data_IF_104433403141
#
_entry.id   IF_104433403141
#
_cell.length_a   1.000
_cell.length_b   1.000
_cell.length_c   1.000
_cell.angle_alpha   90.00
_cell.angle_beta   90.00
_cell.angle_gamma   90.00
#
_symmetry.space_group_name_H-M   'P 1'
#
loop_
_entity.id
_entity.type
_entity.pdbx_description
1 polymer ?
#
# COMPACT_ATOMS: atom_id res chain seq x y z
N UNK A 1 18.24 12.58 9.69
CA UNK A 1 17.02 12.05 8.87
C UNK A 1 16.78 13.51 8.58
N UNK A 2 16.68 13.79 7.14
CA UNK A 2 16.59 15.21 6.61
C UNK A 2 15.25 15.40 6.32
N UNK A 3 14.14 16.13 6.91
CA UNK A 3 12.94 15.77 6.89
C UNK A 3 12.37 17.36 5.94
N UNK A 4 11.40 17.39 4.92
CA UNK A 4 11.06 18.98 4.66
C UNK A 4 9.78 19.53 5.25
N UNK A 5 10.56 20.62 6.13
CA UNK A 5 9.56 21.49 7.10
C UNK A 5 8.83 22.59 5.87
N UNK A 6 7.07 22.60 5.92
CA UNK A 6 6.71 23.30 5.52
C UNK A 6 5.88 24.02 6.13
N UNK A 7 6.54 25.68 6.67
CA UNK A 7 5.63 26.75 7.35
C UNK A 7 4.60 27.30 6.32
N UNK A 8 3.32 27.53 6.88
CA UNK A 8 2.29 27.82 6.16
C UNK A 8 1.66 29.05 6.83
N UNK A 9 1.68 30.41 5.97
CA UNK A 9 1.11 31.66 6.65
C UNK A 9 -0.38 31.39 7.27
N UNK A 10 -0.47 31.90 7.83
CA UNK A 10 -2.01 31.72 8.55
C UNK A 10 -2.99 32.43 7.67
N UNK A 11 -2.88 33.81 6.93
CA UNK A 11 -3.50 33.93 5.90
C UNK A 11 -4.08 32.77 4.66
N UNK A 12 -3.31 31.99 4.83
CA UNK A 12 -3.52 30.95 4.11
C UNK A 12 -3.68 29.30 4.88
N UNK A 13 -4.02 29.25 5.81
CA UNK A 13 -4.19 27.87 6.87
C UNK A 13 -5.47 27.55 6.62
N UNK A 14 -6.36 28.58 6.32
CA UNK A 14 -7.66 28.03 5.50
C UNK A 14 -7.93 26.96 4.56
N UNK A 15 -6.83 27.32 3.70
CA UNK A 15 -7.08 27.63 2.14
C UNK A 15 -6.08 26.04 2.02
N UNK A 16 -5.60 25.36 2.93
CA UNK A 16 -4.59 24.47 2.80
C UNK A 16 -5.29 23.67 2.44
N UNK A 17 -6.39 23.35 3.04
CA UNK A 17 -7.38 22.06 2.44
C UNK A 17 -7.89 21.69 1.18
N UNK A 18 -7.55 22.69 0.65
CA UNK A 18 -7.85 23.08 -1.13
C UNK A 18 -6.91 22.46 -1.61
N UNK A 19 -5.74 22.33 -1.26
CA UNK A 19 -4.52 22.12 -2.32
C UNK A 19 -3.71 21.32 -1.82
N UNK A 20 -4.10 20.34 -0.39
CA UNK A 20 -3.27 19.36 0.32
C UNK A 20 -4.37 18.76 0.73
N UNK A 21 -4.18 17.73 0.62
CA UNK A 21 -5.81 16.95 1.41
C UNK A 21 -5.12 16.16 2.71
N UNK A 22 -4.92 16.70 4.07
CA UNK A 22 -4.21 16.35 4.64
C UNK A 22 -5.48 15.02 5.72
N UNK A 23 -4.95 14.04 5.28
CA UNK A 23 -6.17 12.76 6.05
C UNK A 23 -5.46 12.56 7.51
N UNK A 24 -5.94 11.88 8.35
CA UNK A 24 -5.81 11.41 9.62
C UNK A 24 -5.26 10.01 9.28
N UNK A 25 -4.60 9.48 9.94
CA UNK A 25 -4.16 7.53 9.46
C UNK A 25 -5.04 7.21 10.59
N UNK A 26 -5.65 6.16 10.14
CA UNK A 26 -6.57 5.25 11.39
C UNK A 26 -5.60 3.91 11.22
N UNK A 27 -5.49 4.10 13.43
CA UNK A 27 -5.09 2.92 13.67
C UNK A 27 -5.96 2.06 13.70
N UNK A 28 -5.58 0.74 12.53
CA UNK A 28 -6.62 -0.46 12.62
C UNK A 28 -5.36 -1.22 13.57
N UNK A 29 -5.79 -2.07 13.94
CA UNK A 29 -5.15 -3.57 15.03
C UNK A 29 -4.29 -4.15 14.56
N UNK A 30 -4.22 -4.43 12.78
CA UNK A 30 -3.64 -5.36 11.75
C UNK A 30 -2.88 -4.56 10.61
N UNK A 31 -2.39 -3.20 11.14
CA UNK A 31 -1.69 -2.78 9.84
C UNK A 31 -2.49 -2.26 8.99
N UNK A 32 -3.95 -2.45 8.91
CA UNK A 32 -5.34 -2.12 8.22
C UNK A 32 -5.61 -0.68 8.03
N UNK A 33 -4.94 0.04 7.20
CA UNK A 33 -5.59 1.55 7.49
C UNK A 33 -7.21 1.82 6.72
N UNK A 34 -7.82 0.96 7.54
CA UNK A 34 -9.34 1.26 7.31
C UNK A 34 -9.90 2.90 6.97
N UNK A 35 -10.38 2.80 5.97
CA UNK A 35 -10.64 4.24 5.72
C UNK A 35 -11.33 4.57 6.75
N UNK A 36 -10.67 4.97 7.64
CA UNK A 36 -11.31 6.10 9.01
C UNK A 36 -12.07 7.45 8.52
N UNK A 37 -12.73 7.93 8.70
CA UNK A 37 -13.42 8.95 8.51
C UNK A 37 -13.11 10.01 7.72
N UNK A 38 -13.42 10.17 6.43
CA UNK A 38 -13.47 11.63 6.24
C UNK A 38 -13.15 12.64 6.87
N UNK A 39 -12.02 13.07 7.55
CA UNK A 39 -11.86 14.02 8.27
C UNK A 39 -10.32 14.91 7.40
N UNK A 40 -10.52 16.02 6.88
CA UNK A 40 -9.26 16.80 6.69
C UNK A 40 -8.65 17.60 8.49
N UNK A 41 -7.54 16.97 8.21
CA UNK A 41 -6.88 17.41 9.25
C UNK A 41 -6.66 19.05 9.37
N UNK A 42 -6.60 19.66 10.30
CA UNK A 42 -6.53 21.07 10.42
C UNK A 42 -5.41 21.49 11.14
N UNK A 43 -4.14 22.23 10.91
CA UNK A 43 -3.23 22.83 11.06
C UNK A 43 -3.12 23.57 12.38
N UNK A 44 -3.24 23.45 13.48
CA UNK A 44 -3.38 24.33 14.45
C UNK A 44 -1.78 24.78 14.89
N UNK A 45 -1.97 25.47 16.20
CA UNK A 45 -0.56 26.67 16.51
C UNK A 45 -0.15 25.88 17.76
N UNK A 46 -0.77 24.73 18.28
CA UNK A 46 -0.47 23.95 19.07
C UNK A 46 0.40 22.53 18.85
N UNK A 47 1.19 22.50 17.24
CA UNK A 47 1.83 21.38 16.84
C UNK A 47 2.35 21.25 15.36
N UNK A 48 2.25 20.00 15.12
CA UNK A 48 2.92 20.12 13.61
C UNK A 48 2.39 18.58 13.23
N UNK A 49 2.16 18.77 12.30
CA UNK A 49 1.89 17.29 11.47
C UNK A 49 2.81 16.68 10.49
N UNK A 50 3.14 15.78 10.99
CA UNK A 50 3.96 15.08 10.28
C UNK A 50 3.83 13.70 9.41
N UNK A 51 4.34 13.66 8.30
CA UNK A 51 3.75 12.50 7.14
C UNK A 51 4.01 11.10 7.93
N UNK A 52 3.57 10.20 7.81
CA UNK A 52 3.33 8.96 7.73
C UNK A 52 4.57 8.42 7.45
N UNK A 53 4.90 8.50 6.68
CA UNK A 53 6.55 7.63 6.06
C UNK A 53 7.79 8.25 7.69
N UNK A 54 7.64 9.70 7.52
CA UNK A 54 8.41 10.30 9.19
C UNK A 54 8.19 9.40 10.52
N UNK A 55 7.29 9.90 10.52
CA UNK A 55 6.33 9.35 12.14
C UNK A 55 6.53 7.54 11.49
N UNK A 56 6.44 6.70 11.05
CA UNK A 56 7.13 5.42 10.89
C UNK A 56 8.35 5.42 10.95
N UNK A 57 9.22 6.28 10.47
CA UNK A 57 10.80 5.84 11.05
C UNK A 57 11.32 6.38 12.13
N UNK A 58 10.30 7.92 12.15
CA UNK A 58 11.01 7.79 13.63
C UNK A 58 10.17 7.32 15.33
N UNK A 59 9.45 6.63 14.95
CA UNK A 59 8.54 6.04 15.71
C UNK A 59 8.14 6.44 16.21
N UNK A 60 6.89 7.77 15.93
CA UNK A 60 6.38 8.55 16.88
C UNK A 60 5.04 8.33 16.54
N UNK A 61 3.98 8.98 17.29
CA UNK A 61 2.63 9.17 17.03
C UNK A 61 1.89 10.56 17.18
N UNK A 62 1.13 10.69 17.02
CA UNK A 62 -0.14 11.86 17.77
C UNK A 62 0.24 11.99 19.18
N UNK A 63 0.42 13.16 19.92
CA UNK A 63 1.00 13.05 20.99
C UNK A 63 2.50 13.30 21.72
N UNK A 64 3.21 12.45 20.73
CA UNK A 64 4.67 12.79 20.83
C UNK A 64 5.56 13.86 20.70
N UNK A 65 6.85 14.19 21.53
CA UNK A 65 7.54 15.20 20.90
C UNK A 65 8.69 14.52 19.90
N UNK A 66 8.59 15.52 19.08
CA UNK A 66 10.09 15.33 17.71
C UNK A 66 11.23 16.55 18.07
N UNK A 67 12.32 16.44 18.44
CA UNK A 67 13.18 17.72 18.12
C UNK A 67 13.55 17.58 16.27
N UNK A 68 13.19 18.93 16.21
CA UNK A 68 13.24 19.46 14.81
C UNK A 68 14.71 20.48 14.77
N UNK A 69 15.51 20.39 14.01
CA UNK A 69 16.64 21.16 13.43
C UNK A 69 16.57 21.85 12.45
N UNK A 70 16.51 23.56 12.43
CA UNK A 70 16.56 24.25 11.07
C UNK A 70 17.38 24.33 10.31
N UNK A 71 17.79 25.19 9.18
CA UNK A 71 19.08 24.99 8.22
C UNK A 71 20.14 25.25 9.48
N UNK A 72 19.72 26.58 10.12
CA UNK A 72 20.72 27.03 11.09
C UNK A 72 21.66 26.39 12.17
N UNK A 73 20.81 25.34 12.20
CA UNK A 73 21.57 24.54 13.89
C UNK A 73 20.60 24.53 14.77
N UNK A 74 19.61 25.24 14.65
CA UNK A 74 18.93 25.46 15.92
C UNK A 74 18.04 24.59 15.93
N UNK A 75 17.92 24.01 17.80
CA UNK A 75 17.19 22.75 17.68
C UNK A 75 15.95 23.48 19.03
N UNK A 76 14.79 22.76 17.95
CA UNK A 76 13.49 23.04 18.86
C UNK A 76 13.18 21.38 19.23
N UNK A 77 12.25 21.54 20.30
CA UNK A 77 10.92 20.28 20.38
C UNK A 77 9.71 20.73 20.39
N UNK A 78 9.12 20.02 19.20
CA UNK A 78 7.87 20.39 18.61
C UNK A 78 6.79 18.86 19.00
N UNK A 79 5.55 19.63 19.28
CA UNK A 79 4.59 18.44 19.88
C UNK A 79 4.11 17.99 18.30
N UNK A 80 4.11 16.35 18.00
CA UNK A 80 3.07 16.23 17.03
C UNK A 80 1.83 16.16 17.72
N UNK A 81 1.14 17.02 16.52
CA UNK A 81 -0.40 16.80 16.99
C UNK A 81 -1.09 15.80 15.71
N UNK A 82 -0.80 15.87 14.87
CA UNK A 82 -1.43 14.58 14.14
C UNK A 82 -0.14 14.08 12.73
N UNK A 83 -0.59 12.93 12.54
CA UNK A 83 0.10 12.09 11.85
C UNK A 83 -0.51 12.01 10.27
N UNK A 84 -0.31 12.59 9.27
CA UNK A 84 -0.76 12.62 7.89
C UNK A 84 -0.66 11.55 7.01
N UNK A 85 -1.40 10.82 5.86
CA UNK A 85 -1.48 10.21 5.62
C UNK A 85 -0.75 10.54 4.27
N UNK A 86 0.32 10.30 3.90
CA UNK A 86 1.18 10.87 3.19
C UNK A 86 1.73 9.44 2.58
N UNK A 87 1.62 9.54 1.06
CA UNK A 87 2.22 8.23 0.49
C UNK A 87 3.57 8.22 0.21
N UNK A 88 3.82 9.63 -0.09
CA UNK A 88 4.92 10.19 -0.55
C UNK A 88 5.76 11.80 -0.20
N UNK A 89 6.72 11.38 -0.33
CA UNK A 89 7.39 12.80 0.69
C UNK A 89 7.37 12.31 2.65
N UNK A 90 8.38 13.29 3.19
CA UNK A 90 8.42 12.89 4.15
C UNK A 90 8.14 14.75 5.50
N UNK A 91 6.79 15.01 4.65
CA UNK A 91 7.02 16.85 4.94
C UNK A 91 6.19 17.04 6.34
N UNK A 92 6.86 18.02 7.28
CA UNK A 92 6.20 18.20 8.34
C UNK A 92 5.75 19.34 8.17
N UNK A 93 4.14 19.52 8.21
CA UNK A 93 3.76 20.92 8.06
C UNK A 93 3.50 21.86 9.77
N UNK A 94 3.70 22.83 9.68
CA UNK A 94 3.83 23.61 10.84
C UNK A 94 2.61 25.31 10.31
N UNK A 95 2.21 25.54 11.35
CA UNK A 95 1.53 27.10 11.03
C UNK A 95 2.88 28.20 11.22
N UNK A 96 3.21 29.42 10.39
CA UNK A 96 3.87 30.20 10.96
C UNK A 96 3.52 30.94 12.37
N UNK A 97 3.13 30.72 13.12
CA UNK A 97 3.19 30.95 14.34
C UNK A 97 3.77 30.51 15.13
N UNK A 98 3.18 28.68 14.85
CA UNK A 98 4.28 27.89 15.77
C UNK A 98 5.65 28.03 15.61
N UNK A 99 5.76 27.70 14.13
CA UNK A 99 7.19 28.14 13.82
C UNK A 99 8.20 29.44 14.68
N UNK A 100 7.41 30.40 14.31
CA UNK A 100 7.99 31.35 15.17
C UNK A 100 8.14 31.20 16.72
N UNK A 101 7.11 30.31 17.78
CA UNK A 101 7.41 30.32 18.81
C UNK A 101 8.82 29.37 19.12
N UNK A 102 8.49 27.95 18.23
CA UNK A 102 9.91 27.26 17.91
C UNK A 102 11.08 27.77 17.92
N UNK A 103 11.64 28.29 17.11
CA UNK A 103 12.88 28.74 16.88
C UNK A 103 13.04 30.19 17.38
N UNK A 104 11.81 31.04 17.37
CA UNK A 104 12.13 32.36 18.42
C UNK A 104 12.44 32.30 19.97
N UNK A 105 11.72 31.68 20.15
CA UNK A 105 12.02 31.27 21.75
C UNK A 105 12.81 31.56 22.63
N UNK A 106 13.68 32.55 23.24
CA UNK A 106 14.80 32.76 23.90
C UNK A 106 16.29 31.78 24.59
N UNK A 107 15.77 30.43 24.15
CA UNK A 107 16.45 29.85 24.41
C UNK A 107 18.00 29.57 23.76
N UNK A 108 18.05 30.21 22.75
CA UNK A 108 19.49 30.51 21.82
C UNK A 108 19.99 30.98 22.76
N UNK A 109 20.27 31.17 24.20
CA UNK A 109 21.24 31.77 24.76
C UNK A 109 23.03 31.48 25.01
N UNK A 110 22.86 30.01 24.32
CA UNK A 110 23.86 29.31 24.68
C UNK A 110 25.13 29.32 23.32
N UNK A 111 24.74 30.29 22.55
CA UNK A 111 25.18 30.20 21.46
C UNK A 111 26.27 31.63 21.58
N UNK A 112 26.99 31.83 22.01
CA UNK A 112 27.52 33.25 22.52
C UNK A 112 28.40 33.96 20.98
N UNK A 113 27.84 34.04 19.91
CA UNK A 113 28.54 34.58 19.16
C UNK A 113 27.41 35.19 18.04
N UNK A 114 26.14 34.92 18.24
CA UNK A 114 25.55 35.54 17.06
C UNK A 114 24.88 37.04 17.91
N UNK A 115 25.36 38.55 17.02
CA UNK A 115 24.71 39.46 17.33
C UNK A 115 23.38 39.39 16.71
N UNK A 116 22.77 40.00 17.86
CA UNK A 116 21.29 40.08 17.85
C UNK A 116 20.88 41.56 16.78
N UNK A 117 20.23 41.05 15.63
CA UNK A 117 19.69 42.18 14.68
C UNK A 117 18.30 42.38 15.30
N UNK A 118 18.30 43.49 15.89
CA UNK A 118 16.62 43.65 16.54
C UNK A 118 15.32 43.78 15.43
N UNK A 119 15.68 43.45 14.08
CA UNK A 119 14.74 43.17 13.31
C UNK A 119 14.10 41.83 13.00
N UNK A 120 13.15 41.56 13.44
CA UNK A 120 12.16 40.56 12.63
C UNK A 120 12.36 40.02 11.63
N UNK A 121 13.31 39.55 11.24
CA UNK A 121 13.27 39.02 9.80
C UNK A 121 12.07 38.91 9.55
N UNK A 122 11.04 38.80 8.72
CA UNK A 122 10.12 38.97 7.73
C UNK A 122 10.12 37.57 7.04
N UNK A 123 9.79 36.26 7.51
CA UNK A 123 10.05 34.94 7.38
C UNK A 123 9.84 35.21 5.85
N UNK A 124 10.65 35.21 4.66
CA UNK A 124 10.88 34.91 3.09
C UNK A 124 10.30 33.94 2.98
N UNK A 125 9.18 33.61 2.26
CA UNK A 125 8.55 32.96 1.29
C UNK A 125 9.66 32.14 0.18
N UNK A 126 9.92 30.99 0.24
CA UNK A 126 10.71 30.31 -1.11
C UNK A 126 10.13 29.30 -1.47
N UNK A 127 8.73 28.93 -1.19
CA UNK A 127 7.94 28.23 -2.41
C UNK A 127 6.34 29.01 -2.21
N UNK A 128 5.74 28.62 -3.39
CA UNK A 128 4.28 28.66 -3.68
C UNK A 128 3.21 27.21 -4.46
N UNK A 129 2.24 26.85 -3.60
CA UNK A 129 1.59 26.18 -4.02
C UNK A 129 0.26 26.96 -4.47
N UNK A 130 -0.11 26.38 -6.15
CA UNK A 130 -1.61 27.22 -6.55
C UNK A 130 -1.94 25.73 -7.13
N UNK A 131 -3.44 25.97 -7.11
CA UNK A 131 -4.29 25.46 -7.38
C UNK A 131 -4.85 25.94 -9.05
N UNK A 132 -4.02 25.38 -10.35
CA UNK A 132 -4.63 25.88 -11.83
C UNK A 132 -5.47 24.84 -12.66
N UNK A 133 -6.47 25.61 -12.77
CA UNK A 133 -7.34 25.52 -14.03
C UNK A 133 -7.05 25.18 -15.39
N UNK A 134 -7.93 24.03 -15.62
CA UNK A 134 -7.23 23.56 -16.86
C UNK A 134 -7.15 21.63 -17.30
N UNK A 135 -6.75 21.43 -18.31
CA UNK A 135 -5.57 20.23 -18.49
C UNK A 135 -5.01 19.71 -18.22
N UNK A 136 -4.77 18.37 -17.63
CA UNK A 136 -3.05 18.35 -17.40
C UNK A 136 -2.01 18.37 -17.85
N UNK A 137 -2.07 18.48 -19.29
CA UNK A 137 -1.15 19.39 -20.53
C UNK A 137 -0.82 20.35 -20.43
N UNK A 138 -1.84 21.14 -20.12
CA UNK A 138 -1.77 22.70 -20.00
C UNK A 138 -1.09 23.08 -18.62
N UNK A 139 -1.27 22.33 -17.51
CA UNK A 139 -0.81 23.11 -16.27
C UNK A 139 0.90 22.48 -16.55
N UNK A 140 0.76 21.29 -16.64
CA UNK A 140 2.34 20.83 -17.01
C UNK A 140 3.42 21.79 -17.94
N UNK A 141 2.77 22.27 -19.29
CA UNK A 141 3.04 23.55 -19.64
C UNK A 141 3.66 24.91 -19.62
N UNK A 142 2.35 24.82 -18.60
CA UNK A 142 2.41 26.42 -17.60
C UNK A 142 3.72 26.20 -17.06
N UNK A 143 3.68 24.94 -15.74
CA UNK A 143 5.28 24.54 -14.98
C UNK A 143 6.29 24.68 -15.38
N UNK A 144 6.33 24.31 -16.72
CA UNK A 144 7.80 24.65 -17.56
C UNK A 144 8.01 25.81 -17.66
N UNK A 145 7.33 26.79 -18.30
CA UNK A 145 7.24 27.74 -18.52
C UNK A 145 7.52 28.74 -17.33
N UNK A 146 7.21 28.44 -16.23
CA UNK A 146 8.06 29.05 -14.83
C UNK A 146 9.03 28.90 -14.89
N UNK A 147 9.66 27.96 -15.29
CA UNK A 147 11.17 27.56 -14.69
C UNK A 147 12.44 27.99 -16.10
N UNK A 148 11.40 28.86 -17.34
CA UNK A 148 12.45 29.28 -18.12
C UNK A 148 12.79 30.94 -16.99
N UNK A 149 11.86 31.36 -15.97
CA UNK A 149 11.88 32.77 -14.92
C UNK A 149 13.71 32.52 -14.34
N UNK A 150 14.22 33.59 -14.26
CA UNK A 150 15.43 33.08 -13.45
C UNK A 150 15.02 33.30 -11.76
N UNK A 151 14.44 33.68 -11.02
CA UNK A 151 13.49 33.88 -10.20
C UNK A 151 13.17 32.25 -9.44
N UNK A 152 12.56 31.58 -10.72
CA UNK A 152 11.90 30.04 -9.60
C UNK A 152 13.19 29.07 -10.10
N UNK A 153 13.49 28.14 -9.18
CA UNK A 153 14.52 27.37 -9.14
C UNK A 153 13.86 26.04 -9.78
N UNK A 154 12.31 25.87 -9.94
CA UNK A 154 11.92 24.67 -10.20
C UNK A 154 10.40 24.47 -10.02
N UNK A 155 9.56 24.56 -10.84
CA UNK A 155 7.92 24.17 -10.95
C UNK A 155 7.32 22.71 -11.34
N UNK A 156 6.93 22.27 -10.35
CA UNK A 156 6.56 20.69 -10.77
C UNK A 156 4.98 20.67 -10.62
N UNK A 157 4.27 20.04 -11.55
CA UNK A 157 2.75 19.78 -11.69
C UNK A 157 2.24 18.84 -11.27
N UNK A 158 1.63 18.52 -10.40
CA UNK A 158 0.91 17.83 -9.62
C UNK A 158 0.60 16.47 -10.76
N UNK A 159 0.12 17.18 -11.84
CA UNK A 159 -0.45 16.07 -13.17
C UNK A 159 1.13 15.04 -13.43
N UNK A 160 2.29 16.23 -14.23
CA UNK A 160 3.18 15.11 -14.38
C UNK A 160 3.79 14.60 -13.26
N UNK A 161 4.22 14.90 -12.11
CA UNK A 161 4.56 13.99 -11.08
C UNK A 161 3.32 12.86 -10.90
N UNK A 162 1.84 12.89 -11.12
CA UNK A 162 1.00 11.59 -11.84
C UNK A 162 1.33 10.32 -12.45
N UNK A 163 1.86 11.41 -13.43
CA UNK A 163 2.40 10.48 -15.08
C UNK A 163 3.58 9.78 -14.76
N UNK A 164 4.79 10.60 -14.35
CA UNK A 164 5.91 10.03 -13.58
C UNK A 164 5.91 8.49 -13.14
N UNK A 165 4.94 8.97 -11.61
CA UNK A 165 4.56 7.59 -11.23
C UNK A 165 3.88 6.54 -11.67
N UNK A 166 2.94 6.70 -13.06
CA UNK A 166 2.39 5.70 -14.06
C UNK A 166 3.54 4.60 -14.29
N UNK A 167 4.22 4.02 -13.31
CA UNK A 167 5.15 2.39 -13.91
C UNK A 167 4.35 1.74 -14.75
N UNK A 168 4.25 1.99 -15.86
CA UNK A 168 4.09 0.84 -16.84
C UNK A 168 4.76 -0.43 -16.70
N UNK A 169 6.07 -0.43 -16.41
CA UNK A 169 6.93 -1.82 -15.77
C UNK A 169 5.56 -2.17 -14.23
N UNK A 170 5.25 -1.22 -13.37
CA UNK A 170 4.90 -2.09 -12.17
C UNK A 170 3.92 -3.32 -12.67
N UNK A 171 3.06 -2.65 -13.92
CA UNK A 171 1.78 -3.62 -14.15
C UNK A 171 2.38 -5.26 -15.09
N UNK A 172 3.08 -4.71 -15.67
CA UNK A 172 4.19 -6.00 -16.06
C UNK A 172 4.78 -7.05 -15.04
N UNK A 173 5.50 -6.10 -14.32
CA UNK A 173 6.06 -7.17 -12.99
C UNK A 173 4.96 -7.75 -11.75
N UNK A 174 3.53 -6.99 -11.98
CA UNK A 174 2.65 -7.77 -11.43
C UNK A 174 1.85 -8.42 -11.97
N UNK A 175 1.71 -8.87 -13.19
CA UNK A 175 1.13 -9.35 -14.13
C UNK A 175 2.29 -10.69 -14.20
N UNK A 176 3.28 -10.94 -14.28
CA UNK A 176 4.20 -12.07 -13.89
C UNK A 176 4.16 -12.60 -12.80
N UNK A 177 4.28 -11.43 -11.64
CA UNK A 177 4.06 -12.35 -10.58
C UNK A 177 2.38 -13.00 -10.35
N UNK A 178 1.58 -12.56 -10.54
CA UNK A 178 0.60 -12.81 -10.80
C UNK A 178 0.66 -14.53 -11.86
N UNK A 179 1.30 -14.45 -13.17
CA UNK A 179 0.94 -15.73 -14.15
C UNK A 179 2.09 -16.87 -13.27
N UNK A 180 2.95 -16.66 -12.68
CA UNK A 180 3.86 -17.28 -11.77
C UNK A 180 3.16 -17.76 -10.89
N UNK A 181 2.40 -17.24 -9.93
CA UNK A 181 1.57 -17.64 -8.64
C UNK A 181 0.19 -18.70 -9.37
N UNK A 182 0.09 -18.56 -10.67
CA UNK A 182 -1.53 -19.20 -10.88
C UNK A 182 -0.41 -20.61 -11.23
N UNK A 183 0.65 -20.31 -12.40
CA UNK A 183 1.52 -21.44 -12.72
C UNK A 183 1.41 -22.46 -11.44
N UNK A 184 2.08 -21.86 -10.65
CA UNK A 184 2.45 -22.34 -9.01
C UNK A 184 1.14 -23.54 -9.20
N UNK A 185 -0.28 -22.64 -8.82
CA UNK A 185 -1.77 -23.33 -8.25
C UNK A 185 -1.88 -24.34 -9.03
N UNK A 186 -1.63 -24.07 -9.80
CA UNK A 186 -2.14 -25.24 -11.21
C UNK A 186 -1.53 -26.54 -10.75
N UNK A 187 -0.09 -26.30 -11.01
CA UNK A 187 0.96 -27.37 -10.89
C UNK A 187 0.56 -28.11 -9.61
N UNK A 188 0.39 -27.21 -8.31
CA UNK A 188 -0.14 -27.98 -7.10
C UNK A 188 -1.20 -28.67 -7.04
N UNK A 189 -2.28 -27.56 -7.92
CA UNK A 189 -3.45 -28.52 -8.01
C UNK A 189 -3.71 -29.83 -8.83
N UNK A 190 -3.17 -29.78 -9.50
CA UNK A 190 -2.77 -31.14 -10.74
C UNK A 190 -2.15 -31.84 -9.85
N UNK A 191 -1.17 -31.91 -9.07
CA UNK A 191 -0.08 -33.02 -7.83
C UNK A 191 -0.97 -33.26 -7.28
N UNK A 192 -1.94 -32.39 -6.69
CA UNK A 192 -2.96 -32.93 -5.21
C UNK A 192 -4.02 -33.94 -6.26
N UNK A 193 -4.63 -33.51 -6.96
CA UNK A 193 -5.72 -34.25 -7.27
C UNK A 193 -5.60 -35.60 -7.80
N UNK A 194 -3.84 -35.86 -8.68
CA UNK A 194 -3.28 -36.69 -8.86
C UNK A 194 -3.26 -37.64 -8.06
N UNK A 195 -2.36 -37.14 -7.12
CA UNK A 195 -2.32 -37.85 -5.79
C UNK A 195 -3.70 -38.49 -4.90
N UNK A 196 -4.13 -37.70 -4.73
CA UNK A 196 -5.52 -38.13 -4.58
C UNK A 196 -6.58 -39.12 -5.64
N UNK A 197 -6.80 -39.47 -6.91
CA UNK A 197 -6.63 -40.19 -7.40
C UNK A 197 -5.73 -41.70 -7.47
N UNK A 198 -4.58 -41.71 -7.57
CA UNK A 198 -3.38 -42.45 -7.26
C UNK A 198 -4.05 -43.51 -5.69
N UNK A 199 -4.01 -42.60 -4.71
CA UNK A 199 -4.44 -43.03 -3.40
C UNK A 199 -5.68 -43.54 -3.66
N UNK A 200 -7.37 -43.09 -4.15
CA UNK A 200 -8.02 -44.07 -4.27
C UNK A 200 -8.72 -44.68 -5.28
N UNK A 201 -7.99 -45.28 -5.81
CA UNK A 201 -7.64 -45.48 -6.95
C UNK A 201 -8.59 -46.88 -6.80
N UNK A 202 -8.23 -48.06 -6.01
CA UNK A 202 -9.11 -49.35 -5.20
C UNK A 202 -10.75 -48.50 -5.27
N UNK A 203 -11.09 -47.90 -3.97
CA UNK A 203 -12.25 -47.05 -3.92
C UNK A 203 -13.37 -46.85 -5.21
N UNK A 204 -12.37 -46.50 -6.50
CA UNK A 204 -13.35 -45.84 -7.17
C UNK A 204 -13.39 -47.06 -8.54
N UNK A 205 -11.99 -48.23 -8.20
CA UNK A 205 -12.68 -49.47 -8.85
C UNK A 205 -13.42 -50.45 -8.52
N UNK A 206 -13.76 -50.22 -6.84
CA UNK A 206 -14.87 -50.77 -6.65
C UNK A 206 -16.49 -50.50 -6.61
N UNK A 207 -16.28 -49.05 -6.93
CA UNK A 207 -17.31 -48.29 -7.14
C UNK A 207 -17.86 -49.11 -8.70
N UNK A 208 -17.13 -48.47 -9.53
CA UNK A 208 -17.23 -48.73 -10.86
C UNK A 208 -17.27 -50.71 -11.19
N UNK A 209 -17.09 -51.51 -10.11
CA UNK A 209 -18.00 -53.06 -10.31
C UNK A 209 -18.82 -53.09 -9.73
N UNK A 210 -19.89 -52.11 -8.70
CA UNK A 210 -20.94 -52.48 -8.42
C UNK A 210 -21.56 -51.52 -9.12
N UNK A 211 -21.39 -50.95 -10.27
CA UNK A 211 -22.24 -50.26 -11.43
C UNK A 211 -21.85 -49.32 -11.43
N UNK A 212 -21.58 -48.14 -10.72
CA UNK A 212 -21.88 -46.56 -10.68
C UNK A 212 -21.04 -46.19 -12.35
N UNK A 213 -21.67 -45.44 -13.04
CA UNK A 213 -21.30 -44.63 -14.49
C UNK A 213 -19.93 -43.66 -13.98
N UNK A 214 -19.07 -43.78 -15.07
CA UNK A 214 -18.07 -43.30 -14.52
C UNK A 214 -18.01 -41.62 -14.34
N UNK A 215 -19.25 -40.84 -15.41
CA UNK A 215 -19.48 -39.75 -14.84
C UNK A 215 -20.12 -39.16 -13.40
N UNK A 216 -20.53 -40.29 -12.74
CA UNK A 216 -20.81 -40.43 -11.34
C UNK A 216 -19.46 -40.46 -10.39
N UNK A 217 -18.43 -41.62 -10.83
CA UNK A 217 -16.80 -41.30 -10.04
C UNK A 217 -16.93 -39.78 -10.31
N UNK A 218 -17.13 -39.18 -11.51
CA UNK A 218 -15.42 -37.70 -11.55
C UNK A 218 -16.53 -36.96 -11.13
N UNK A 219 -17.93 -37.34 -10.66
CA UNK A 219 -18.87 -35.97 -10.03
C UNK A 219 -18.42 -35.95 -8.44
N UNK A 220 -18.24 -37.02 -8.02
CA UNK A 220 -17.95 -37.28 -6.60
C UNK A 220 -16.52 -36.65 -6.05
N UNK A 221 -15.07 -37.04 -7.19
CA UNK A 221 -14.08 -36.93 -6.84
C UNK A 221 -14.05 -35.48 -7.15
N UNK A 222 -14.58 -34.73 -8.25
CA UNK A 222 -14.72 -33.27 -8.35
C UNK A 222 -15.45 -32.46 -7.54
N UNK A 223 -16.13 -32.85 -7.02
CA UNK A 223 -16.81 -32.64 -5.70
C UNK A 223 -16.36 -32.32 -4.49
N UNK A 224 -15.37 -33.04 -3.80
CA UNK A 224 -14.04 -33.19 -2.84
C UNK A 224 -12.88 -32.62 -3.16
N UNK A 225 -12.78 -31.89 -4.15
CA UNK A 225 -11.68 -31.35 -4.94
C UNK A 225 -12.20 -29.70 -4.80
N UNK A 226 -13.23 -29.65 -5.25
CA UNK A 226 -14.07 -28.07 -4.93
C UNK A 226 -14.03 -27.70 -3.64
N UNK A 227 -14.65 -28.80 -2.94
CA UNK A 227 -14.84 -28.28 -1.03
C UNK A 227 -13.84 -27.65 -0.85
N UNK A 228 -12.43 -28.17 -1.03
CA UNK A 228 -10.79 -28.13 -0.70
C UNK A 228 -10.50 -26.81 -1.26
N UNK A 229 -10.61 -26.29 -2.70
CA UNK A 229 -10.79 -25.50 -3.01
C UNK A 229 -11.39 -24.35 -2.23
N UNK A 230 -12.48 -24.57 -1.83
CA UNK A 230 -13.31 -23.57 -1.20
C UNK A 230 -12.20 -23.18 0.32
N UNK A 231 -12.18 -23.98 0.76
CA UNK A 231 -11.60 -24.07 2.15
C UNK A 231 -10.23 -23.32 1.90
N UNK A 232 -9.73 -23.83 1.03
CA UNK A 232 -8.26 -22.96 0.89
C UNK A 232 -8.01 -21.69 0.01
N UNK A 233 -9.37 -20.96 -0.64
CA UNK A 233 -9.96 -19.71 -0.92
C UNK A 233 -10.49 -18.97 0.33
N UNK A 234 -11.08 -19.66 1.70
CA UNK A 234 -11.74 -18.75 2.74
C UNK A 234 -10.12 -18.54 3.44
N UNK A 235 -9.04 -19.54 3.76
CA UNK A 235 -7.92 -19.48 4.60
C UNK A 235 -6.89 -18.73 4.01
N UNK A 236 -6.60 -18.32 2.66
CA UNK A 236 -5.95 -17.93 1.98
C UNK A 236 -5.84 -16.73 1.44
N UNK A 237 -7.35 -16.00 1.18
CA UNK A 237 -7.37 -14.75 1.28
C UNK A 237 -6.99 -14.33 2.73
N UNK A 238 -7.73 -14.17 3.79
CA UNK A 238 -6.91 -13.51 4.88
C UNK A 238 -5.33 -13.69 5.70
N UNK A 239 -5.07 -15.11 4.87
CA UNK A 239 -3.28 -15.20 4.87
C UNK A 239 -2.17 -14.01 4.12
N UNK A 240 -3.03 -13.96 2.82
CA UNK A 240 -2.64 -13.56 2.10
C UNK A 240 -2.43 -11.47 2.29
N UNK A 241 -3.79 -11.66 2.55
CA UNK A 241 -3.40 -9.95 3.25
C UNK A 241 -2.62 -9.80 4.28
N UNK A 242 -2.37 -10.68 5.32
CA UNK A 242 -1.69 -10.76 6.15
C UNK A 242 -0.20 -10.67 6.02
N UNK A 243 0.28 -11.54 4.76
CA UNK A 243 1.76 -11.64 4.52
C UNK A 243 2.44 -10.39 3.57
N UNK A 244 1.38 -10.05 3.29
CA UNK A 244 1.23 -8.76 2.16
C UNK A 244 1.28 -7.58 3.37
N UNK A 245 0.19 -7.64 4.36
CA UNK A 245 0.93 -6.26 5.47
C UNK A 245 2.38 -6.53 5.97
N UNK A 246 2.60 -7.51 6.37
CA UNK A 246 4.08 -8.36 6.73
C UNK A 246 5.47 -7.33 5.72
N UNK A 247 5.36 -7.73 4.37
CA UNK A 247 5.53 -7.51 4.18
C UNK A 247 6.18 -5.95 3.61
N UNK A 248 4.75 -5.19 3.66
CA UNK A 248 5.16 -3.52 3.47
C UNK A 248 5.83 -3.03 4.98
N UNK A 249 6.04 -3.84 5.90
CA UNK A 249 6.20 -3.37 7.36
C UNK A 249 8.11 -3.38 7.12
N UNK A 250 8.20 -4.77 6.13
CA UNK A 250 9.64 -5.18 6.08
C UNK A 250 10.54 -3.68 5.31
N UNK A 251 9.46 -2.86 4.08
CA UNK A 251 9.62 -2.29 3.30
C UNK A 251 10.09 -1.22 3.47
N UNK A 252 10.40 -0.77 5.06
CA UNK A 252 10.02 0.56 5.15
C UNK A 252 11.41 1.27 4.59
N UNK A 253 10.72 2.38 4.19
CA UNK A 253 11.81 3.58 3.09
C UNK A 253 11.35 4.98 3.90
N UNK A 254 12.34 5.58 4.85
CA UNK A 254 12.31 6.85 5.07
C UNK A 254 11.04 7.89 3.85
N UNK A 255 11.47 7.42 2.63
CA UNK A 255 10.15 8.50 2.07
C UNK A 255 9.23 7.85 1.61
N UNK A 256 8.84 6.63 1.78
CA UNK A 256 8.01 5.85 0.96
C UNK A 256 6.96 5.33 2.17
N UNK A 257 6.23 5.38 1.85
CA UNK A 257 4.63 4.46 2.88
C UNK A 257 3.81 4.04 1.90
N UNK A 258 3.96 2.32 2.22
CA UNK A 258 3.19 1.53 1.05
C UNK A 258 1.80 1.00 2.22
N UNK A 259 0.76 1.43 1.60
CA UNK A 259 -0.21 1.16 2.25
C UNK A 259 -0.80 0.08 1.60
N UNK A 260 -0.91 -1.42 2.19
CA UNK A 260 -1.72 -2.15 1.87
C UNK A 260 -3.35 -2.14 1.70
N UNK A 261 -3.44 -1.40 1.04
CA UNK A 261 -5.54 -1.31 0.72
C UNK A 261 -5.76 -2.26 -0.42
N UNK A 262 -6.39 -3.40 0.00
CA UNK A 262 -6.78 -4.28 -0.67
C UNK A 262 -8.40 -4.26 -1.04
N UNK A 263 -8.63 -3.82 -2.17
CA UNK A 263 -9.98 -3.68 -2.20
C UNK A 263 -11.10 -4.71 -2.63
N UNK A 264 -12.41 -4.94 -2.28
CA UNK A 264 -13.61 -5.69 -1.62
C UNK A 264 -12.86 -6.99 -3.37
N UNK A 265 -13.10 -5.89 -4.48
CA UNK A 265 -12.83 -6.29 -5.81
C UNK A 265 -12.02 -7.40 -6.24
N UNK A 266 -11.06 -7.04 -5.63
CA UNK A 266 -9.33 -7.95 -5.31
C UNK A 266 -9.83 -9.39 -4.68
N UNK A 267 -10.64 -9.69 -3.99
CA UNK A 267 -10.64 -10.57 -2.92
C UNK A 267 -11.61 -11.50 -4.00
N UNK A 268 -12.75 -11.10 -4.85
CA UNK A 268 -13.74 -11.70 -5.61
C UNK A 268 -12.88 -12.11 -6.79
N UNK A 269 -11.68 -11.23 -7.38
CA UNK A 269 -11.24 -11.63 -8.84
C UNK A 269 -10.22 -12.67 -8.03
N UNK A 270 -9.70 -13.20 -6.80
CA UNK A 270 -8.99 -13.65 -6.55
C UNK A 270 -9.58 -15.51 -6.28
N UNK A 271 -10.28 -15.13 -5.60
CA UNK A 271 -11.15 -16.32 -5.37
C UNK A 271 -11.84 -16.87 -6.85
N UNK A 272 -12.56 -16.10 -7.85
CA UNK A 272 -12.88 -16.45 -8.64
C UNK A 272 -11.99 -17.00 -9.64
N UNK A 273 -10.23 -16.78 -9.65
CA UNK A 273 -9.20 -17.02 -10.54
C UNK A 273 -9.05 -17.84 -9.64
N UNK A 274 -8.47 -18.69 -8.39
CA UNK A 274 -8.17 -19.95 -8.05
C UNK A 274 -9.49 -20.84 -8.62
N UNK A 275 -10.59 -20.37 -8.44
CA UNK A 275 -11.64 -21.62 -9.19
C UNK A 275 -11.57 -21.64 -10.38
N UNK A 276 -11.18 -21.14 -11.26
CA UNK A 276 -11.27 -21.05 -12.44
C UNK A 276 -10.17 -22.36 -12.97
N UNK A 277 -8.90 -22.10 -12.14
CA UNK A 277 -8.09 -22.85 -12.11
C UNK A 277 -8.19 -24.11 -11.25
N UNK A 278 -8.98 -24.64 -10.36
CA UNK A 278 -9.91 -25.50 -10.21
C UNK A 278 -10.07 -26.04 -11.25
N UNK A 279 -11.08 -25.72 -11.77
CA UNK A 279 -11.90 -26.29 -12.72
C UNK A 279 -11.03 -26.79 -13.89
N UNK A 280 -10.26 -25.64 -14.13
CA UNK A 280 -9.18 -26.45 -15.24
C UNK A 280 -8.47 -27.56 -15.00
N UNK A 281 -7.77 -27.82 -13.72
CA UNK A 281 -7.42 -29.11 -13.30
C UNK A 281 -8.08 -30.07 -13.07
N UNK A 282 -9.47 -30.08 -12.99
CA UNK A 282 -10.63 -30.89 -13.13
C UNK A 282 -10.79 -31.38 -14.41
N UNK A 283 -10.96 -30.30 -15.37
CA UNK A 283 -10.87 -30.73 -16.64
C UNK A 283 -9.26 -31.93 -17.27
N UNK A 284 -7.86 -31.58 -16.86
CA UNK A 284 -6.80 -32.61 -17.18
C UNK A 284 -7.07 -33.54 -16.15
N UNK A 285 -7.53 -34.05 -14.97
CA UNK A 285 -7.81 -35.21 -14.40
C UNK A 285 -8.78 -36.17 -14.68
N UNK A 286 -10.06 -35.21 -15.04
CA UNK A 286 -10.96 -36.38 -15.55
C UNK A 286 -10.27 -36.86 -16.82
N UNK A 287 -9.40 -37.20 -17.67
CA UNK A 287 -9.60 -38.15 -18.37
C UNK A 287 -7.90 -39.23 -18.06
N UNK A 288 -7.53 -38.76 -16.58
CA UNK A 288 -6.91 -39.95 -16.09
C UNK A 288 -7.37 -41.02 -15.47
N UNK A 289 -9.14 -40.21 -15.22
CA UNK A 289 -9.77 -41.01 -13.79
C UNK A 289 -10.52 -42.31 -14.72
N UNK A 290 -10.58 -41.68 -16.38
CA UNK A 290 -11.37 -42.47 -17.26
C UNK A 290 -10.05 -43.71 -17.57
N UNK A 291 -9.21 -43.36 -17.69
CA UNK A 291 -7.86 -44.45 -17.57
C UNK A 291 -7.78 -45.98 -16.80
N UNK A 292 -8.37 -45.83 -15.26
CA UNK A 292 -8.54 -46.51 -14.58
C UNK A 292 -9.16 -48.11 -14.87
N UNK A 293 -8.11 -48.79 -14.77
CA UNK A 293 -8.83 -50.17 -14.86
C UNK A 293 -9.11 -51.01 -13.84
N UNK A 294 -10.60 -51.03 -13.55
CA UNK A 294 -11.15 -52.30 -12.69
C UNK A 294 -10.56 -53.22 -11.97
N UNK A 295 -10.28 -53.86 -13.20
CA UNK A 295 -9.88 -55.60 -13.07
C UNK A 295 -8.19 -55.63 -12.74
N UNK A 296 -7.75 -54.58 -13.30
CA UNK A 296 -5.78 -54.89 -12.96
C UNK A 296 -5.96 -53.56 -11.65
N UNK A 297 -6.27 -52.95 -11.54
CA UNK A 297 -6.48 -52.32 -9.83
C UNK A 297 -6.85 -53.31 -8.74
N UNK A 298 -7.72 -54.10 -8.56
CA UNK A 298 -8.03 -54.87 -8.23
C UNK A 298 -7.16 -56.26 -7.72
N UNK A 299 -6.42 -56.55 -8.99
CA UNK A 299 -5.91 -57.64 -8.73
C UNK A 299 -3.92 -57.72 -8.62
N UNK A 300 -3.82 -56.42 -8.03
CA UNK A 300 -2.37 -56.41 -8.00
C UNK A 300 -1.92 -56.44 -6.51
N UNK A 301 -2.93 -57.59 -5.71
CA UNK A 301 -3.02 -57.96 -4.17
C UNK A 301 -2.78 -59.22 -4.19
N UNK A 302 -1.65 -59.95 -5.09
CA UNK A 302 -1.47 -60.94 -5.14
C UNK A 302 0.16 -61.58 -5.03
#
# INVERSE_FOLDING_TARGET
ESIQLVAVPEKHLSNLGEMVTLQPVSSGILGTSGVGKTGSLKLDDDGVIVAQSAASALGVKAGSKVRLTNGDGVQATAKVSAVNRNLIGSDVYVSETYYAKLFDSKDAKNTKNSKSSKDSEALTWNAMLAKLSGSDASQTDYAESLEEDSSVMKAVSCAHMADSFKFDLMGAVVALIVALAGGLALVVLFTLANTNVSERVREMATLKVLGFFDREVHHYVNREMMILTVMGVILGLPLGRLVGGMLTMALNMPSLYFEVEVKPLSYVIAAVATMAFALLVQLFVNPVLDRIDPISSLKSVE
#
